data_IF_012774052629
#
_entry.id   IF_012774052629
#
_cell.length_a   1.000
_cell.length_b   1.000
_cell.length_c   1.000
_cell.angle_alpha   90.00
_cell.angle_beta   90.00
_cell.angle_gamma   90.00
#
_symmetry.space_group_name_H-M   'P 1'
#
loop_
_entity.id
_entity.type
_entity.pdbx_description
1 polymer ?
#
# COMPACT_ATOMS: atom_id res chain seq x y z
N UNK A 1 57.01 -10.22 -47.44
CA UNK A 1 56.43 -10.57 -45.47
C UNK A 1 54.76 -9.93 -45.95
N UNK A 2 54.09 -10.31 -45.71
CA UNK A 2 52.96 -10.43 -45.34
C UNK A 2 52.17 -10.43 -43.84
N UNK A 3 52.10 -8.60 -43.83
CA UNK A 3 50.91 -8.69 -42.45
C UNK A 3 49.46 -8.93 -42.31
N UNK A 4 49.35 -9.87 -41.79
CA UNK A 4 47.65 -10.51 -41.41
C UNK A 4 47.52 -9.24 -40.13
N UNK A 5 46.53 -8.20 -40.53
CA UNK A 5 45.60 -7.46 -39.36
C UNK A 5 44.78 -8.70 -38.86
N UNK A 6 44.84 -8.66 -37.68
CA UNK A 6 43.46 -9.71 -36.69
C UNK A 6 42.97 -8.29 -36.53
N UNK A 7 41.53 -7.98 -37.12
CA UNK A 7 40.65 -7.69 -36.72
C UNK A 7 39.82 -8.07 -35.43
N UNK A 8 40.30 -7.63 -34.43
CA UNK A 8 39.11 -8.45 -33.05
C UNK A 8 38.02 -7.46 -33.09
N UNK A 9 36.80 -8.84 -33.16
CA UNK A 9 35.59 -8.30 -32.94
C UNK A 9 35.13 -8.09 -31.03
N UNK A 10 35.23 -7.12 -30.43
CA UNK A 10 34.88 -6.95 -29.48
C UNK A 10 33.41 -6.87 -29.34
N UNK A 11 32.84 -8.03 -29.20
CA UNK A 11 31.35 -8.21 -28.56
C UNK A 11 30.92 -7.90 -27.28
N UNK A 12 30.37 -6.93 -27.73
CA UNK A 12 29.60 -5.65 -26.34
C UNK A 12 28.75 -6.21 -26.40
N UNK A 13 28.91 -7.24 -24.93
CA UNK A 13 27.96 -7.89 -23.79
C UNK A 13 26.95 -6.59 -23.47
N UNK A 14 25.57 -6.29 -24.39
CA UNK A 14 24.77 -5.04 -23.79
C UNK A 14 24.11 -5.44 -22.75
N UNK A 15 24.40 -5.44 -21.53
CA UNK A 15 23.72 -5.72 -20.28
C UNK A 15 22.20 -5.22 -20.26
N UNK A 16 21.09 -6.12 -19.99
CA UNK A 16 20.31 -5.58 -20.17
C UNK A 16 20.51 -4.13 -19.25
N UNK A 17 19.69 -3.21 -20.03
CA UNK A 17 19.13 -2.20 -19.77
C UNK A 17 18.24 -1.94 -18.27
N UNK A 18 18.24 -2.36 -17.18
CA UNK A 18 17.14 -2.13 -16.17
C UNK A 18 16.35 -1.05 -16.35
N UNK A 19 15.06 -1.68 -16.09
CA UNK A 19 14.26 -0.41 -16.79
C UNK A 19 13.80 0.55 -16.12
N UNK A 20 13.68 2.10 -16.36
CA UNK A 20 13.69 2.91 -15.38
C UNK A 20 12.14 2.24 -14.57
N UNK A 21 12.59 2.62 -13.37
CA UNK A 21 10.65 2.67 -12.44
C UNK A 21 9.97 3.44 -12.94
N UNK A 22 10.15 3.94 -14.06
CA UNK A 22 9.46 5.37 -14.56
C UNK A 22 8.01 4.81 -15.32
N UNK A 23 7.92 3.95 -15.72
CA UNK A 23 6.48 3.52 -16.01
C UNK A 23 5.17 3.32 -15.06
N UNK A 24 5.56 2.85 -13.82
CA UNK A 24 4.61 2.54 -12.71
C UNK A 24 4.49 4.25 -12.03
N UNK A 25 5.46 5.04 -11.87
CA UNK A 25 5.56 6.55 -12.07
C UNK A 25 4.26 7.38 -12.44
N UNK A 26 4.99 7.05 -14.11
CA UNK A 26 4.32 7.75 -14.99
C UNK A 26 2.78 7.99 -14.97
N UNK A 27 1.91 9.45 -15.18
CA UNK A 27 0.86 9.52 -15.21
C UNK A 27 -0.17 8.44 -16.22
N UNK A 28 -0.97 8.03 -15.66
CA UNK A 28 -1.75 7.00 -16.47
C UNK A 28 -2.47 7.91 -18.09
N UNK A 29 -2.70 7.31 -18.77
CA UNK A 29 -2.99 8.04 -20.00
C UNK A 29 -4.40 7.42 -20.78
N UNK A 30 -4.83 8.04 -21.64
CA UNK A 30 -6.40 7.20 -21.96
C UNK A 30 -7.68 7.68 -21.55
N UNK A 31 -9.55 7.10 -21.67
CA UNK A 31 -10.19 7.99 -21.65
C UNK A 31 -10.26 7.68 -20.09
N UNK A 32 -11.22 8.16 -19.42
CA UNK A 32 -11.31 8.31 -17.88
C UNK A 32 -10.63 8.77 -16.78
N UNK A 33 -9.25 9.28 -17.49
CA UNK A 33 -8.64 9.53 -16.55
C UNK A 33 -6.91 8.61 -16.49
N UNK A 34 -7.83 8.02 -17.06
CA UNK A 34 -6.33 6.65 -17.87
C UNK A 34 -6.14 5.34 -17.73
N UNK A 35 -5.81 4.47 -17.89
CA UNK A 35 -5.55 3.08 -17.55
C UNK A 35 -3.42 2.75 -16.99
N UNK A 36 -3.45 1.96 -16.72
CA UNK A 36 -2.39 1.51 -16.42
C UNK A 36 -1.65 0.45 -17.06
N UNK A 37 -0.57 0.55 -17.63
CA UNK A 37 -0.09 -0.34 -18.71
C UNK A 37 0.25 -1.62 -18.02
N UNK A 38 -0.20 -2.75 -17.56
CA UNK A 38 -0.46 -4.02 -16.59
C UNK A 38 1.04 -4.77 -17.71
N UNK A 39 1.03 -4.44 -19.31
CA UNK A 39 2.07 -5.01 -20.05
C UNK A 39 3.56 -4.75 -19.66
N UNK A 40 3.50 -3.78 -19.36
CA UNK A 40 4.57 -3.08 -19.23
C UNK A 40 5.32 -3.48 -17.44
N UNK A 41 4.25 -3.71 -16.85
CA UNK A 41 4.68 -3.90 -15.19
C UNK A 41 5.74 -5.67 -14.85
N UNK A 42 7.01 -5.26 -14.37
CA UNK A 42 7.60 -6.73 -13.96
C UNK A 42 7.42 -6.66 -12.27
N UNK A 43 7.88 -7.43 -11.66
CA UNK A 43 7.95 -7.47 -10.16
C UNK A 43 8.90 -6.72 -9.41
N UNK A 44 9.64 -6.71 -10.21
CA UNK A 44 11.25 -6.04 -9.52
C UNK A 44 11.53 -4.75 -10.05
N UNK A 45 9.93 -4.18 -10.32
CA UNK A 45 10.09 -2.51 -10.77
C UNK A 45 9.18 -1.92 -10.01
N UNK A 46 8.82 -2.90 -8.84
CA UNK A 46 7.65 -2.65 -7.57
C UNK A 46 8.49 -1.87 -6.54
N UNK A 47 9.55 -2.24 -5.73
CA UNK A 47 10.43 -1.99 -4.65
C UNK A 47 11.04 -0.23 -5.34
N UNK A 48 11.81 -0.37 -6.26
CA UNK A 48 12.53 1.01 -6.68
C UNK A 48 11.51 2.32 -7.00
N UNK A 49 9.99 1.77 -7.47
CA UNK A 49 9.25 2.79 -7.84
C UNK A 49 8.52 3.15 -6.45
N UNK A 50 8.28 2.46 -5.41
CA UNK A 50 7.55 2.74 -4.37
C UNK A 50 8.61 3.51 -3.54
N UNK A 51 9.62 2.77 -3.61
CA UNK A 51 10.18 4.19 -2.65
C UNK A 51 10.87 5.06 -3.53
N UNK A 52 10.91 5.30 -4.20
CA UNK A 52 11.00 6.83 -5.21
C UNK A 52 9.60 7.51 -4.95
N UNK A 53 8.47 6.72 -5.07
CA UNK A 53 7.47 7.84 -4.89
C UNK A 53 7.13 8.34 -3.32
N UNK A 54 7.83 7.43 -2.82
CA UNK A 54 8.12 7.74 -0.82
C UNK A 54 8.50 8.88 -1.15
N UNK A 55 9.85 9.00 -1.64
CA UNK A 55 10.61 10.30 -1.12
C UNK A 55 10.34 11.32 -1.93
N UNK A 56 9.81 11.19 -3.02
CA UNK A 56 8.83 12.23 -4.01
C UNK A 56 8.04 12.84 -2.92
N UNK A 57 7.10 11.98 -2.19
CA UNK A 57 5.86 12.49 -1.49
C UNK A 57 6.00 13.17 -0.42
N UNK A 58 7.36 12.57 0.61
CA UNK A 58 7.87 13.26 1.45
C UNK A 58 8.47 14.93 0.97
N UNK A 59 9.10 14.73 -0.16
CA UNK A 59 9.37 16.40 -0.68
C UNK A 59 8.46 17.09 -0.34
N UNK A 60 7.34 16.62 -1.09
CA UNK A 60 6.16 17.48 -0.97
C UNK A 60 5.23 18.08 -0.38
N UNK A 61 5.35 16.73 0.67
CA UNK A 61 5.04 17.20 2.16
C UNK A 61 5.79 18.30 2.78
N UNK A 62 7.23 18.32 2.71
CA UNK A 62 8.14 19.14 3.29
C UNK A 62 7.94 20.70 2.55
N UNK A 63 7.92 20.67 2.03
CA UNK A 63 7.60 22.23 0.65
C UNK A 63 6.16 22.88 1.24
N UNK A 64 5.21 21.40 1.55
CA UNK A 64 3.82 22.52 2.44
C UNK A 64 4.27 22.94 3.54
N UNK A 65 4.96 21.57 4.44
CA UNK A 65 4.85 22.35 5.71
C UNK A 65 5.99 23.29 6.45
N UNK A 66 7.01 23.57 5.11
CA UNK A 66 7.93 24.84 5.05
C UNK A 66 7.32 26.13 4.23
N UNK A 67 6.52 25.99 3.88
CA UNK A 67 5.96 27.41 3.18
C UNK A 67 5.54 28.07 4.31
N UNK A 68 6.70 29.54 3.78
CA UNK A 68 5.96 30.66 5.05
C UNK A 68 4.91 31.71 5.19
N UNK A 69 3.98 31.56 3.75
CA UNK A 69 2.80 31.94 3.68
C UNK A 69 1.82 31.27 4.87
N UNK A 70 1.01 32.52 5.37
CA UNK A 70 0.29 31.88 6.66
C UNK A 70 -0.64 30.70 5.78
N UNK A 71 -0.88 29.59 6.71
CA UNK A 71 -1.67 28.72 6.25
C UNK A 71 -3.32 28.76 5.75
N UNK A 72 -3.30 28.41 4.23
CA UNK A 72 -4.72 28.26 4.13
C UNK A 72 -5.25 27.14 3.54
N UNK A 73 -6.66 27.09 2.88
CA UNK A 73 -6.85 25.85 2.15
C UNK A 73 -6.06 25.75 0.45
N UNK A 74 -5.87 27.00 0.02
CA UNK A 74 -5.19 26.90 -1.19
C UNK A 74 -3.76 26.60 -1.28
N UNK A 75 -3.02 26.41 -0.15
CA UNK A 75 -1.77 26.44 0.08
C UNK A 75 -1.52 25.27 1.02
N UNK A 76 -2.41 24.69 1.96
CA UNK A 76 -1.98 23.74 2.70
C UNK A 76 -2.99 22.34 2.50
N UNK A 77 -4.37 22.20 2.44
CA UNK A 77 -5.20 21.14 2.58
C UNK A 77 -5.07 20.57 0.67
N UNK A 78 -5.21 21.78 -0.04
CA UNK A 78 -5.30 21.23 -1.23
C UNK A 78 -4.15 20.56 -1.84
N UNK A 79 -3.06 20.92 -1.77
CA UNK A 79 -1.31 20.52 -1.92
C UNK A 79 -1.42 19.05 -1.29
N UNK A 80 -1.78 19.38 -0.44
CA UNK A 80 -1.66 17.54 0.60
C UNK A 80 -2.61 17.02 0.05
N UNK A 81 -3.70 17.02 -0.44
CA UNK A 81 -4.37 16.21 -1.24
C UNK A 81 -4.03 15.40 -1.94
N UNK A 82 -3.32 16.74 -2.86
CA UNK A 82 -2.92 16.52 -4.01
C UNK A 82 -1.29 16.01 -4.33
N UNK A 83 -1.10 15.48 -2.52
CA UNK A 83 -0.28 14.70 -2.79
C UNK A 83 0.77 13.77 -2.91
N UNK A 84 1.15 13.03 -3.65
CA UNK A 84 1.89 11.86 -3.55
C UNK A 84 1.16 10.55 -4.80
N UNK A 85 -0.07 11.46 -5.61
CA UNK A 85 -0.06 10.62 -7.18
C UNK A 85 0.73 9.84 -7.85
N UNK A 86 2.23 9.95 -7.40
CA UNK A 86 3.14 8.92 -7.84
C UNK A 86 2.47 7.88 -7.17
N UNK A 87 2.90 7.92 -5.91
CA UNK A 87 2.68 6.48 -4.54
C UNK A 87 1.49 6.04 -4.87
N UNK A 88 0.44 7.08 -5.26
CA UNK A 88 -1.04 6.38 -5.55
C UNK A 88 -1.15 5.26 -6.25
N UNK A 89 -0.71 6.15 -7.67
CA UNK A 89 -0.53 4.89 -8.70
C UNK A 89 0.47 3.94 -9.04
N UNK A 90 1.44 3.88 -7.81
CA UNK A 90 2.91 2.87 -8.04
C UNK A 90 1.98 1.65 -6.84
N UNK A 91 1.64 2.27 -5.74
CA UNK A 91 0.63 1.49 -5.20
C UNK A 91 -0.47 1.00 -5.41
N UNK A 92 -1.03 1.41 -6.11
CA UNK A 92 -2.67 0.51 -6.56
C UNK A 92 -2.55 -0.46 -7.36
N UNK A 93 -1.46 -1.01 -8.75
CA UNK A 93 -0.77 -1.77 -9.04
C UNK A 93 -0.31 -2.68 -8.42
N UNK A 94 0.78 -2.67 -7.48
CA UNK A 94 1.19 -3.27 -6.60
C UNK A 94 0.41 -3.86 -5.68
N UNK A 95 -0.72 -3.26 -4.97
CA UNK A 95 -2.05 -4.02 -4.35
C UNK A 95 -3.06 -4.75 -5.61
N UNK A 96 -3.12 -4.62 -6.65
CA UNK A 96 -3.79 -5.52 -7.91
C UNK A 96 -2.50 -6.53 -7.45
N UNK A 97 -1.88 -6.70 -7.83
CA UNK A 97 -0.82 -7.84 -7.73
C UNK A 97 -0.28 -9.04 -6.65
N UNK A 98 -0.59 -7.70 -5.49
CA UNK A 98 -0.33 -8.55 -4.29
C UNK A 98 -1.74 -9.27 -3.89
N UNK A 99 -2.87 -8.85 -4.12
CA UNK A 99 -4.32 -9.30 -3.87
C UNK A 99 -4.23 -10.38 -5.23
N UNK A 100 -4.23 -10.57 -6.36
CA UNK A 100 -4.46 -11.36 -7.42
C UNK A 100 -3.45 -12.02 -7.96
N UNK A 101 -2.41 -11.65 -7.93
CA UNK A 101 -1.13 -12.36 -8.64
C UNK A 101 0.05 -12.65 -7.87
N UNK A 102 -0.04 -12.82 -6.73
CA UNK A 102 0.67 -13.41 -5.76
C UNK A 102 1.75 -14.24 -6.08
N UNK A 103 2.80 -13.90 -5.95
CA UNK A 103 4.04 -14.87 -6.66
C UNK A 103 4.81 -14.60 -5.35
N UNK A 104 5.68 -15.36 -4.70
CA UNK A 104 6.87 -15.80 -4.09
C UNK A 104 7.83 -14.38 -4.20
N UNK A 105 8.28 -14.06 -5.12
CA UNK A 105 8.71 -12.73 -5.23
C UNK A 105 7.67 -11.93 -5.01
N UNK A 106 6.18 -11.34 -5.16
CA UNK A 106 5.32 -10.30 -4.99
C UNK A 106 5.63 -10.23 -3.36
N UNK A 107 5.15 -11.62 -2.68
CA UNK A 107 5.60 -11.49 -1.40
C UNK A 107 6.32 -11.22 -0.50
N UNK A 108 7.54 -11.31 -0.83
CA UNK A 108 8.88 -10.82 -0.70
C UNK A 108 8.79 -9.21 -0.87
N UNK A 109 8.64 -8.81 -2.30
CA UNK A 109 8.63 -7.10 -1.89
C UNK A 109 7.43 -6.81 -0.79
N UNK A 110 6.16 -6.86 -1.06
CA UNK A 110 5.74 -6.90 0.06
C UNK A 110 6.10 -6.60 1.15
N UNK A 111 6.56 -7.92 1.79
CA UNK A 111 7.53 -8.30 3.47
C UNK A 111 8.60 -7.44 3.39
N UNK A 112 9.29 -6.59 2.34
CA UNK A 112 10.32 -5.81 2.50
C UNK A 112 9.37 -4.19 2.75
N UNK A 113 8.43 -3.79 1.88
CA UNK A 113 8.03 -2.52 1.73
C UNK A 113 7.00 -2.36 2.82
N UNK A 114 6.45 -3.04 3.64
CA UNK A 114 5.56 -3.06 4.45
C UNK A 114 5.75 -2.17 6.29
N UNK A 115 7.35 -2.86 6.58
CA UNK A 115 7.99 -1.54 7.52
C UNK A 115 8.15 -0.17 7.18
N UNK A 116 8.59 0.15 5.84
CA UNK A 116 9.02 1.35 4.73
C UNK A 116 7.84 2.12 4.90
N UNK A 117 6.43 1.69 4.26
CA UNK A 117 5.21 2.36 4.03
C UNK A 117 4.69 3.02 5.16
N UNK A 118 4.83 1.93 6.28
CA UNK A 118 4.18 2.21 7.68
C UNK A 118 5.54 3.47 8.13
N UNK A 119 6.59 3.35 8.47
CA UNK A 119 7.66 4.75 8.80
C UNK A 119 7.63 5.90 8.36
N UNK A 120 7.44 5.60 6.81
CA UNK A 120 6.62 6.82 5.37
C UNK A 120 5.40 7.17 6.11
N UNK A 121 4.40 6.31 6.04
CA UNK A 121 3.54 7.57 6.76
C UNK A 121 3.04 8.04 8.57
N UNK A 122 4.13 7.01 8.89
CA UNK A 122 4.49 7.96 11.00
C UNK A 122 5.11 9.05 10.27
N UNK A 123 5.75 8.90 9.18
CA UNK A 123 7.01 10.58 9.24
C UNK A 123 5.77 12.12 9.12
N UNK A 124 4.87 11.32 7.75
CA UNK A 124 3.91 12.63 7.69
C UNK A 124 2.60 12.86 8.43
N UNK A 125 2.64 12.06 9.61
CA UNK A 125 1.52 12.20 10.37
C UNK A 125 2.29 13.04 11.42
N UNK A 126 3.59 12.41 12.36
CA UNK A 126 4.25 12.94 13.13
C UNK A 126 5.02 14.32 12.63
N UNK A 127 5.09 14.61 11.61
CA UNK A 127 5.65 15.98 11.40
C UNK A 127 4.67 17.56 11.95
N UNK A 128 5.29 17.73 12.90
CA UNK A 128 4.72 18.78 13.50
C UNK A 128 4.50 20.09 13.04
N UNK A 129 5.28 20.76 11.54
CA UNK A 129 5.07 22.05 11.15
C UNK A 129 3.87 22.22 9.93
N UNK A 130 3.99 20.86 9.85
CA UNK A 130 2.65 20.26 8.17
C UNK A 130 1.19 20.03 9.41
N UNK A 131 1.57 19.86 10.53
CA UNK A 131 0.37 19.63 11.40
C UNK A 131 -0.46 20.94 12.10
N UNK A 132 0.50 21.51 12.31
CA UNK A 132 0.36 23.54 12.71
C UNK A 132 -0.36 24.23 11.81
N UNK A 133 0.16 24.04 10.60
CA UNK A 133 -0.72 24.70 8.97
C UNK A 133 -2.09 23.82 9.38
N UNK A 134 -2.17 22.74 9.03
CA UNK A 134 -3.48 21.86 9.10
C UNK A 134 -4.54 22.92 10.03
N UNK A 135 -4.11 22.50 11.56
CA UNK A 135 -4.44 22.85 12.77
C UNK A 135 -4.91 24.73 12.62
N UNK A 136 -4.16 25.16 12.30
CA UNK A 136 -4.40 26.60 11.44
C UNK A 136 -5.63 26.39 10.72
N UNK A 137 -5.66 26.03 9.30
CA UNK A 137 -6.55 26.22 8.91
C UNK A 137 -7.75 25.70 9.39
N UNK A 138 -7.51 25.03 9.94
CA UNK A 138 -9.07 23.93 10.86
C UNK A 138 -9.55 25.35 11.79
N UNK A 139 -8.60 26.05 12.49
CA UNK A 139 -9.38 26.46 13.40
C UNK A 139 -9.21 28.34 13.17
N UNK A 140 -9.07 28.10 11.81
CA UNK A 140 -9.24 29.95 11.10
C UNK A 140 -10.61 30.49 10.83
N UNK A 141 -11.40 30.87 10.96
CA UNK A 141 -12.35 31.78 10.62
C UNK A 141 -12.97 31.65 9.16
N UNK A 142 -11.86 31.95 8.62
CA UNK A 142 -11.96 32.16 7.14
C UNK A 142 -12.47 30.07 6.55
N UNK A 143 -12.09 29.52 6.87
CA UNK A 143 -13.02 28.22 7.32
C UNK A 143 -14.53 27.97 6.73
N UNK A 144 -15.24 28.95 7.25
CA UNK A 144 -16.38 29.42 7.01
C UNK A 144 -17.00 29.90 5.65
N UNK A 145 -16.17 30.29 4.65
CA UNK A 145 -15.99 30.68 3.85
C UNK A 145 -15.52 29.67 2.79
N UNK A 146 -15.37 28.88 2.78
CA UNK A 146 -15.03 27.41 2.27
C UNK A 146 -15.96 26.88 1.40
N UNK A 147 -16.27 26.20 0.49
CA UNK A 147 -17.18 25.35 -0.06
C UNK A 147 -17.86 24.30 1.42
N UNK A 148 -19.24 23.24 0.96
CA UNK A 148 -18.95 22.01 2.02
C UNK A 148 -18.44 21.22 2.02
N UNK A 149 -17.89 20.89 0.63
CA UNK A 149 -16.76 20.06 0.83
C UNK A 149 -15.28 20.63 0.70
N UNK A 150 -14.97 21.94 0.69
CA UNK A 150 -13.65 21.77 1.38
C UNK A 150 -13.73 21.60 2.41
N UNK A 151 -14.29 22.03 3.60
CA UNK A 151 -14.62 21.97 4.63
C UNK A 151 -14.55 20.68 5.36
N UNK A 152 -15.77 19.70 4.65
CA UNK A 152 -15.37 18.75 4.74
C UNK A 152 -14.20 17.50 4.88
N UNK A 153 -12.69 18.33 3.78
CA UNK A 153 -11.97 17.65 3.11
C UNK A 153 -10.67 18.82 4.40
N UNK A 154 -11.07 19.79 5.00
CA UNK A 154 -10.50 20.62 5.91
C UNK A 154 -10.30 19.61 7.37
N UNK A 155 -11.72 19.17 7.89
CA UNK A 155 -12.22 18.59 9.19
C UNK A 155 -11.72 17.17 8.80
N UNK A 156 -12.04 15.97 7.29
CA UNK A 156 -11.16 14.83 7.46
C UNK A 156 -9.43 14.90 7.98
N UNK A 157 -9.40 15.77 7.03
CA UNK A 157 -7.91 15.89 7.04
C UNK A 157 -7.18 16.48 8.83
N UNK A 158 -7.21 17.49 9.08
CA UNK A 158 -7.46 17.70 10.29
C UNK A 158 -7.97 16.46 11.75
N UNK A 159 -9.00 15.83 11.49
CA UNK A 159 -9.70 14.86 12.07
C UNK A 159 -8.70 13.27 12.04
N UNK A 160 -7.93 12.86 10.98
CA UNK A 160 -7.21 12.01 10.46
C UNK A 160 -5.97 12.49 11.57
N UNK A 161 -5.01 13.33 11.53
CA UNK A 161 -4.18 13.85 12.46
C UNK A 161 -4.35 13.79 13.87
N UNK A 162 -5.09 14.30 14.23
CA UNK A 162 -5.64 13.96 15.87
C UNK A 162 -5.96 12.93 16.46
N UNK A 163 -6.29 11.73 15.79
CA UNK A 163 -6.85 10.33 15.49
C UNK A 163 -5.85 9.79 16.14
N UNK A 164 -4.40 10.31 15.09
CA UNK A 164 -3.21 9.20 14.46
C UNK A 164 -1.96 10.21 16.37
N UNK A 165 -2.61 11.28 16.78
CA UNK A 165 -1.84 11.36 17.75
C UNK A 165 -1.11 12.93 17.50
N UNK A 166 -1.58 13.64 16.82
CA UNK A 166 -0.86 14.48 16.13
C UNK A 166 -0.73 15.72 17.60
N UNK A 167 -1.78 15.59 18.24
CA UNK A 167 -1.59 16.83 19.21
C UNK A 167 -1.69 16.32 20.84
N UNK A 168 -1.08 15.11 20.47
CA UNK A 168 -1.01 14.24 22.15
C UNK A 168 0.42 14.91 22.53
N UNK A 169 0.80 15.34 24.29
CA UNK A 169 2.03 15.28 24.22
C UNK A 169 2.82 14.55 23.70
N UNK A 170 4.35 14.57 24.28
CA UNK A 170 5.50 13.87 24.04
C UNK A 170 5.30 12.93 25.24
N UNK A 171 4.81 12.79 26.23
CA UNK A 171 4.33 11.55 27.24
C UNK A 171 3.43 10.64 26.54
N UNK A 172 1.94 11.53 26.31
CA UNK A 172 1.16 10.42 25.96
C UNK A 172 1.23 9.85 24.40
N UNK A 173 2.48 10.35 23.67
CA UNK A 173 2.68 10.06 22.30
C UNK A 173 3.64 8.82 22.89
N UNK A 174 4.52 8.66 23.73
CA UNK A 174 4.54 7.35 23.78
C UNK A 174 3.83 5.96 24.77
N UNK A 175 3.08 6.46 25.26
CA UNK A 175 2.05 5.73 25.50
C UNK A 175 1.27 5.16 24.70
N UNK A 176 0.97 6.35 23.44
CA UNK A 176 -0.06 5.53 22.67
C UNK A 176 0.79 5.19 21.58
N UNK A 177 2.17 5.23 21.26
CA UNK A 177 3.08 3.95 20.12
C UNK A 177 3.19 2.66 21.33
N UNK A 178 2.93 2.38 22.39
CA UNK A 178 3.08 1.16 23.29
C UNK A 178 1.85 0.46 22.81
N UNK A 179 0.79 1.54 22.83
CA UNK A 179 -0.50 0.70 22.85
C UNK A 179 -0.71 1.00 21.19
N UNK A 180 -0.32 1.17 20.58
CA UNK A 180 -0.26 0.25 19.04
C UNK A 180 0.49 -0.59 19.25
N UNK A 181 1.49 -0.88 19.41
CA UNK A 181 2.50 -1.82 19.05
C UNK A 181 2.00 -3.44 19.55
N UNK A 182 0.84 -2.83 20.87
CA UNK A 182 -0.03 -3.78 21.87
C UNK A 182 -1.08 -4.57 20.84
N UNK A 183 -1.84 -3.46 20.24
CA UNK A 183 -2.88 -3.49 19.15
C UNK A 183 -2.47 -4.60 18.00
N UNK A 184 -1.16 -4.00 17.67
CA UNK A 184 -0.42 -4.74 16.25
C UNK A 184 -0.49 -6.49 16.66
N UNK A 185 0.03 -6.53 17.90
CA UNK A 185 0.61 -8.24 18.17
C UNK A 185 -0.98 -8.71 18.64
N UNK A 186 -2.10 -7.70 19.63
CA UNK A 186 -3.06 -8.43 19.70
C UNK A 186 -4.01 -9.07 17.85
N UNK A 187 -3.93 -8.19 17.27
CA UNK A 187 -4.80 -8.29 15.92
C UNK A 187 -4.18 -9.85 15.12
N UNK A 188 -2.80 -9.52 15.09
CA UNK A 188 -1.94 -10.18 14.51
C UNK A 188 -2.25 -12.12 14.98
N UNK A 189 -2.45 -12.16 16.65
CA UNK A 189 -2.76 -12.89 17.17
C UNK A 189 -4.20 -13.70 17.24
N UNK A 190 -5.57 -12.68 16.55
CA UNK A 190 -6.65 -12.97 16.16
C UNK A 190 -6.82 -13.41 15.28
N UNK A 191 -6.22 -13.08 13.95
CA UNK A 191 -6.21 -13.29 12.83
C UNK A 191 -5.49 -14.85 12.51
N UNK A 192 -4.38 -14.79 13.27
CA UNK A 192 -3.95 -16.28 13.74
C UNK A 192 -4.78 -17.44 14.17
N UNK A 193 -5.61 -16.96 15.18
CA UNK A 193 -6.53 -17.59 15.60
C UNK A 193 -7.89 -18.15 14.99
N UNK A 194 -8.40 -16.88 14.51
CA UNK A 194 -9.59 -17.08 13.65
C UNK A 194 -9.12 -18.10 12.32
N UNK A 195 -8.11 -17.96 11.47
CA UNK A 195 -7.16 -18.66 10.83
C UNK A 195 -7.50 -20.21 11.17
N UNK A 196 -7.02 -20.43 11.82
CA UNK A 196 -6.69 -22.16 12.61
C UNK A 196 -8.03 -22.36 13.11
N UNK A 197 -9.09 -21.43 13.37
CA UNK A 197 -10.76 -21.98 13.49
C UNK A 197 -11.15 -22.07 12.70
N UNK A 198 -11.33 -21.65 11.26
CA UNK A 198 -11.64 -22.14 9.61
C UNK A 198 -10.87 -23.22 9.90
N UNK A 199 -9.67 -23.60 9.60
CA UNK A 199 -9.49 -24.65 9.17
C UNK A 199 -9.18 -25.56 10.03
N UNK A 200 -9.72 -25.31 11.06
CA UNK A 200 -10.18 -26.69 12.17
C UNK A 200 -11.63 -27.22 11.82
N UNK A 201 -12.44 -26.32 11.27
CA UNK A 201 -13.54 -27.03 11.06
C UNK A 201 -14.26 -27.70 10.23
N UNK A 202 -14.81 -28.68 10.57
CA UNK A 202 -14.72 -30.05 9.49
C UNK A 202 -16.25 -29.98 9.70
N UNK A 203 -17.20 -30.15 8.56
CA UNK A 203 -18.44 -30.81 8.31
C UNK A 203 -18.13 -32.22 7.60
N UNK A 204 -18.38 -33.09 8.58
CA UNK A 204 -18.52 -34.40 8.05
C UNK A 204 -19.70 -34.36 7.47
N UNK A 205 -19.42 -35.94 5.95
CA UNK A 205 -20.90 -35.78 5.35
C UNK A 205 -20.99 -37.85 5.24
N UNK A 206 -21.58 -38.30 6.21
CA UNK A 206 -22.05 -39.61 6.90
C UNK A 206 -22.73 -40.36 5.67
N UNK A 207 -23.74 -39.48 5.70
CA UNK A 207 -24.80 -40.13 4.58
C UNK A 207 -25.29 -39.69 3.39
N UNK A 208 -25.60 -40.72 2.08
CA UNK A 208 -26.36 -40.25 0.61
C UNK A 208 -27.49 -39.16 1.31
N UNK A 209 -28.18 -39.16 2.62
CA UNK A 209 -29.10 -38.31 2.46
C UNK A 209 -28.46 -36.34 2.59
N UNK A 210 -27.32 -36.67 3.38
CA UNK A 210 -26.50 -35.41 3.35
C UNK A 210 -25.94 -34.82 2.06
N UNK A 211 -25.76 -35.71 1.28
CA UNK A 211 -25.24 -35.51 0.01
C UNK A 211 -26.15 -34.68 -1.34
N UNK A 212 -27.42 -35.19 -0.65
CA UNK A 212 -28.48 -34.38 -1.65
C UNK A 212 -28.76 -33.10 -1.71
N UNK A 213 -28.35 -33.00 -3.42
CA UNK A 213 -28.27 -31.47 -4.17
C UNK A 213 -27.08 -30.73 -4.46
N UNK A 214 -26.09 -32.13 -3.79
CA UNK A 214 -24.39 -31.60 -4.30
C UNK A 214 -24.36 -32.03 -5.84
N UNK A 215 -23.59 -31.73 -6.55
CA UNK A 215 -22.98 -32.32 -7.64
C UNK A 215 -22.00 -33.52 -8.18
N UNK A 216 -21.81 -34.65 -8.24
CA UNK A 216 -21.30 -35.03 -8.28
C UNK A 216 -19.31 -34.71 -8.30
N UNK A 217 -19.40 -33.42 -9.02
CA UNK A 217 -17.79 -32.87 -8.78
C UNK A 217 -17.41 -32.28 -7.67
N UNK A 218 -18.66 -31.77 -6.65
CA UNK A 218 -19.01 -31.22 -4.99
C UNK A 218 -18.34 -32.60 -4.05
N UNK A 219 -19.07 -33.58 -4.39
CA UNK A 219 -19.08 -34.86 -3.73
C UNK A 219 -17.42 -35.64 -4.04
N UNK A 220 -16.60 -35.52 -5.14
CA UNK A 220 -15.51 -35.94 -5.75
C UNK A 220 -14.16 -35.21 -4.78
N UNK A 221 -14.74 -33.87 -4.84
CA UNK A 221 -13.63 -32.77 -3.83
C UNK A 221 -13.74 -33.05 -2.17
N UNK A 222 -15.19 -33.08 -2.05
CA UNK A 222 -15.14 -33.50 -0.85
C UNK A 222 -14.46 -34.78 0.12
N UNK A 223 -14.92 -35.78 -0.62
CA UNK A 223 -13.91 -36.97 -0.77
C UNK A 223 -12.57 -36.83 -0.50
N UNK A 224 -12.01 -36.01 -1.79
CA UNK A 224 -10.45 -36.10 -2.10
C UNK A 224 -9.82 -35.18 -0.86
N UNK A 225 -10.96 -34.14 0.03
CA UNK A 225 -10.39 -33.45 1.39
C UNK A 225 -10.22 -34.60 2.02
N UNK A 226 -11.43 -35.37 2.56
CA UNK A 226 -11.64 -36.08 3.33
C UNK A 226 -10.54 -37.00 3.65
N UNK A 227 -9.94 -37.70 2.60
CA UNK A 227 -8.41 -38.63 2.54
C UNK A 227 -7.20 -37.79 3.12
N UNK A 228 -7.34 -36.42 2.42
CA UNK A 228 -6.42 -36.02 2.88
C UNK A 228 -6.33 -35.21 4.36
N UNK A 229 -7.41 -35.09 5.03
CA UNK A 229 -7.92 -35.01 6.51
C UNK A 229 -7.50 -36.57 7.29
N UNK A 230 -7.30 -37.57 7.01
CA UNK A 230 -7.29 -38.85 7.27
C UNK A 230 -8.67 -39.43 7.97
N UNK A 231 -9.74 -38.87 6.99
CA UNK A 231 -10.91 -39.97 6.64
C UNK A 231 -11.54 -40.33 5.40
N UNK A 232 -10.96 -41.42 5.21
CA UNK A 232 -11.24 -41.81 3.71
C UNK A 232 -12.79 -42.03 3.60
N UNK A 233 -13.55 -42.43 3.12
CA UNK A 233 -15.14 -42.18 2.57
C UNK A 233 -15.87 -41.63 3.21
N UNK A 234 -15.45 -40.45 3.89
CA UNK A 234 -16.53 -39.45 4.06
C UNK A 234 -16.15 -38.11 3.19
#
# INVERSE_FOLDING_TARGET
MKLILLAGVALVLAAPLAAAPGDLLAPWTGPYGGEPNFAAVRVADFKPALEAAMATNLREIDAIAANPAPPTFANTILPFEKSGEALTRAGTIFGIWSSNLKTPEVAAVETEMAPKLSAFGDAIIQNPKLFARIDAVYTSPDKAELTPEQQRLVWVTWRRFVQQGAKLSPADKATFAADNEKLATLYAKFAQNELADEESFVLTLDSPAQLKGLTKAQVDAAAAEGVKRGQPGK
#
